data_IF_219311771927
#
_entry.id   IF_219311771927
#
_cell.length_a   1.000
_cell.length_b   1.000
_cell.length_c   1.000
_cell.angle_alpha   90.00
_cell.angle_beta   90.00
_cell.angle_gamma   90.00
#
_symmetry.space_group_name_H-M   'P 1'
#
loop_
_entity.id
_entity.type
_entity.pdbx_description
1 polymer ?
#
# COMPACT_ATOMS: atom_id res chain seq x y z
N UNK A 1 -20.07 3.57 0.48
CA UNK A 1 -21.14 3.86 1.08
C UNK A 1 -19.29 4.40 1.89
N UNK A 2 -19.47 5.79 2.61
CA UNK A 2 -18.16 6.73 3.59
C UNK A 2 -18.32 5.91 4.61
N UNK A 3 -17.46 5.67 5.16
CA UNK A 3 -17.55 5.65 6.91
C UNK A 3 -15.97 6.60 7.19
N UNK A 4 -16.44 7.15 8.27
CA UNK A 4 -15.38 7.38 9.34
C UNK A 4 -14.75 6.79 10.21
N UNK A 5 -13.63 6.47 10.41
CA UNK A 5 -13.22 5.11 11.52
C UNK A 5 -11.70 6.30 12.53
N UNK A 6 -11.31 4.94 13.36
CA UNK A 6 -10.44 5.56 14.05
C UNK A 6 -11.15 7.44 15.18
N UNK A 7 -12.04 7.05 15.36
CA UNK A 7 -12.86 8.13 16.19
C UNK A 7 -13.04 9.60 15.18
N UNK A 8 -13.52 9.28 14.20
CA UNK A 8 -13.81 9.85 13.15
C UNK A 8 -12.59 10.95 11.99
N UNK A 9 -11.44 10.31 12.04
CA UNK A 9 -10.46 10.75 11.86
C UNK A 9 -9.70 10.18 10.50
N UNK A 10 -9.94 8.96 10.22
CA UNK A 10 -10.08 8.24 8.97
C UNK A 10 -11.25 8.28 8.17
N UNK A 11 -11.41 9.01 6.78
CA UNK A 11 -11.92 8.29 5.79
C UNK A 11 -11.96 7.28 5.15
N UNK A 12 -13.07 6.60 4.88
CA UNK A 12 -12.59 5.31 4.43
C UNK A 12 -13.84 4.84 3.41
N UNK A 13 -13.86 4.16 1.86
CA UNK A 13 -14.89 3.44 2.01
C UNK A 13 -15.21 2.07 1.83
N UNK A 14 -16.14 1.60 1.81
CA UNK A 14 -16.73 0.30 2.54
C UNK A 14 -17.73 0.05 1.83
N UNK A 15 -17.39 -1.59 1.32
CA UNK A 15 -18.23 -2.04 0.46
C UNK A 15 -18.35 -3.67 0.71
N UNK A 16 -19.29 -4.35 0.11
CA UNK A 16 -19.90 -5.58 0.80
C UNK A 16 -19.79 -6.25 2.15
N UNK A 17 -20.36 -7.16 2.83
CA UNK A 17 -20.65 -8.12 3.55
C UNK A 17 -19.24 -9.35 4.22
N UNK A 18 -19.33 -9.29 4.83
CA UNK A 18 -18.28 -10.47 5.69
C UNK A 18 -17.19 -10.29 6.80
N UNK A 19 -16.03 -11.10 6.91
CA UNK A 19 -14.79 -10.82 6.78
C UNK A 19 -14.20 -9.53 6.68
N UNK A 20 -13.58 -8.37 7.66
CA UNK A 20 -12.69 -7.59 7.24
C UNK A 20 -11.85 -7.23 6.52
N UNK A 21 -11.50 -7.06 5.01
CA UNK A 21 -10.35 -6.74 4.67
C UNK A 21 -10.07 -4.96 4.01
N UNK A 22 -9.01 -4.81 4.60
CA UNK A 22 -8.70 -3.46 4.38
C UNK A 22 -7.58 -2.83 3.52
N UNK A 23 -7.69 -2.32 2.42
CA UNK A 23 -6.94 -2.34 1.15
C UNK A 23 -5.87 -0.61 1.24
N UNK A 24 -4.63 -0.74 1.99
CA UNK A 24 -4.05 0.13 1.93
C UNK A 24 -3.10 0.78 0.66
N UNK A 25 -3.76 2.17 0.48
CA UNK A 25 -2.44 2.63 -0.62
C UNK A 25 -1.03 2.85 -0.79
N UNK A 26 -0.76 3.06 -2.31
CA UNK A 26 0.57 3.62 -2.11
C UNK A 26 0.84 5.14 -2.09
N UNK A 27 2.15 5.70 -2.11
CA UNK A 27 2.34 7.32 -1.49
C UNK A 27 1.84 7.98 -3.03
N UNK A 28 2.20 7.27 -4.25
CA UNK A 28 1.75 7.88 -5.40
C UNK A 28 0.71 7.21 -5.91
N UNK A 29 -0.09 7.24 -5.10
CA UNK A 29 -2.05 6.70 -5.62
C UNK A 29 -2.11 6.89 -4.53
N UNK A 30 -3.55 6.80 -4.47
CA UNK A 30 -4.81 6.80 -3.65
C UNK A 30 -5.72 5.83 -3.55
N UNK A 31 -6.43 5.84 -2.81
CA UNK A 31 -7.61 4.70 -2.47
C UNK A 31 -8.30 4.10 -3.97
N UNK A 32 -8.38 4.78 -5.34
CA UNK A 32 -9.30 4.71 -6.60
C UNK A 32 -7.93 3.70 -6.84
N UNK A 33 -6.86 3.34 -6.64
CA UNK A 33 -6.27 2.89 -7.11
C UNK A 33 -6.36 1.07 -7.02
N UNK A 34 -7.54 0.51 -5.89
CA UNK A 34 -8.20 -0.89 -5.82
C UNK A 34 -9.42 -0.35 -6.22
N UNK A 35 -10.03 0.24 -7.11
CA UNK A 35 -11.52 0.36 -7.58
C UNK A 35 -11.52 -0.73 -8.55
N UNK A 36 -11.14 -0.78 -9.15
CA UNK A 36 -10.77 -2.39 -10.22
C UNK A 36 -11.10 -4.15 -9.67
N UNK A 37 -10.34 -3.87 -8.18
CA UNK A 37 -10.05 -5.27 -7.27
C UNK A 37 -11.49 -5.22 -6.49
N UNK A 38 -12.35 -3.92 -5.75
CA UNK A 38 -12.98 -3.93 -4.77
C UNK A 38 -14.00 -4.60 -5.26
N UNK A 39 -14.78 -4.67 -6.31
CA UNK A 39 -16.15 -5.21 -6.65
C UNK A 39 -16.02 -6.78 -6.76
N UNK A 40 -15.38 -7.42 -7.05
CA UNK A 40 -14.84 -8.58 -6.56
C UNK A 40 -14.87 -9.35 -5.84
N UNK A 41 -13.83 -8.67 -4.67
CA UNK A 41 -13.38 -8.73 -3.22
C UNK A 41 -14.62 -8.83 -2.46
N UNK A 42 -15.34 -7.65 -3.06
CA UNK A 42 -16.55 -7.33 -2.06
C UNK A 42 -17.84 -8.45 -2.14
N UNK A 43 -17.46 -9.29 -2.90
CA UNK A 43 -18.52 -10.31 -2.88
C UNK A 43 -18.03 -11.63 -1.90
N UNK A 44 -17.24 -11.45 -1.42
CA UNK A 44 -16.68 -12.68 -0.13
C UNK A 44 -16.17 -11.44 1.35
N UNK A 45 -16.04 -10.21 1.07
CA UNK A 45 -15.42 -9.77 2.26
C UNK A 45 -15.61 -8.40 2.28
N UNK A 46 -16.50 -7.99 3.31
CA UNK A 46 -16.39 -6.41 4.13
C UNK A 46 -15.28 -6.05 3.38
N UNK A 47 -14.92 -4.98 2.31
CA UNK A 47 -13.93 -4.22 1.51
C UNK A 47 -13.67 -3.44 2.07
N UNK A 48 -12.48 -2.72 2.99
CA UNK A 48 -12.86 -1.24 3.66
C UNK A 48 -11.39 -0.43 3.03
N UNK A 49 -11.63 0.44 2.31
CA UNK A 49 -10.45 1.37 1.53
C UNK A 49 -10.20 2.73 2.09
N UNK A 50 -9.51 2.74 3.29
CA UNK A 50 -9.00 3.65 4.11
C UNK A 50 -8.25 4.74 3.18
N UNK A 51 -8.48 6.34 3.05
CA UNK A 51 -7.81 7.18 2.65
C UNK A 51 -6.31 7.22 3.56
N UNK A 52 -5.19 6.99 3.92
CA UNK A 52 -4.23 6.98 4.56
C UNK A 52 -4.55 8.34 5.54
N UNK A 53 -3.86 8.51 6.58
CA UNK A 53 -3.74 9.77 6.84
C UNK A 53 -2.72 10.80 6.44
N UNK A 54 -3.97 11.73 6.35
CA UNK A 54 -3.42 13.08 5.45
C UNK A 54 -3.87 12.78 4.27
N UNK A 55 -3.97 11.88 3.54
CA UNK A 55 -4.94 11.69 1.97
C UNK A 55 -6.42 11.92 2.18
N UNK A 56 -6.67 12.37 1.26
CA UNK A 56 -8.19 13.29 0.63
C UNK A 56 -8.90 13.42 2.08
N UNK A 57 -9.68 13.07 2.78
CA UNK A 57 -10.63 13.54 3.87
C UNK A 57 -9.70 12.99 5.50
N UNK A 58 -8.99 12.19 4.90
CA UNK A 58 -8.03 11.98 6.74
C UNK A 58 -7.50 13.03 6.90
N UNK A 59 -7.26 12.83 8.62
CA UNK A 59 -6.84 13.96 9.16
C UNK A 59 -5.30 13.26 9.00
N UNK A 60 -4.40 14.49 9.19
CA UNK A 60 -3.04 14.33 9.27
C UNK A 60 -2.69 13.92 10.57
N UNK A 61 -1.82 12.88 11.05
CA UNK A 61 -0.89 12.54 11.96
C UNK A 61 0.23 13.22 12.36
N UNK A 62 0.73 13.29 12.88
CA UNK A 62 2.47 13.90 13.23
C UNK A 62 3.28 12.80 11.57
N UNK A 63 4.44 13.54 12.01
CA UNK A 63 5.90 13.26 10.84
C UNK A 63 6.59 11.80 10.66
N UNK A 64 5.76 10.66 11.37
CA UNK A 64 6.35 9.89 11.74
C UNK A 64 5.87 8.26 11.14
N UNK A 65 6.39 7.16 10.38
CA UNK A 65 5.49 6.09 9.94
C UNK A 65 4.75 5.48 11.43
N UNK A 66 5.29 5.21 12.40
CA UNK A 66 4.88 4.98 13.58
C UNK A 66 3.61 5.51 14.52
N UNK A 67 3.35 6.67 13.55
CA UNK A 67 1.62 7.49 14.19
C UNK A 67 1.35 7.12 13.03
N UNK A 68 1.50 7.34 11.62
CA UNK A 68 0.33 6.62 10.71
C UNK A 68 0.23 5.10 10.56
N UNK A 69 1.20 4.42 10.98
CA UNK A 69 0.77 3.09 11.59
C UNK A 69 -0.17 2.84 12.67
N UNK A 70 -0.43 3.98 14.28
CA UNK A 70 -0.73 3.46 14.50
C UNK A 70 -2.25 3.62 14.59
N UNK A 71 -2.63 5.07 14.07
CA UNK A 71 -3.23 5.72 14.01
C UNK A 71 -4.43 4.53 12.29
N UNK A 72 -3.76 3.99 11.78
CA UNK A 72 -4.33 3.16 10.93
C UNK A 72 -4.76 1.69 11.96
N UNK A 73 -3.82 1.14 13.20
CA UNK A 73 -4.00 0.44 13.87
C UNK A 73 -5.87 0.60 14.44
N UNK A 74 -5.91 1.69 15.01
CA UNK A 74 -6.99 2.19 15.11
C UNK A 74 -8.19 2.05 14.37
N UNK A 75 -7.79 2.46 12.69
CA UNK A 75 -9.09 2.48 11.88
C UNK A 75 -9.88 1.05 11.84
N UNK A 76 -8.23 -0.05 12.16
CA UNK A 76 -8.68 -1.44 11.62
C UNK A 76 -9.39 -1.88 12.94
N UNK A 77 -9.31 -1.61 14.37
CA UNK A 77 -9.62 -2.20 15.40
C UNK A 77 -11.46 -1.66 15.21
N UNK A 78 -11.94 0.04 15.02
CA UNK A 78 -13.09 0.53 14.52
C UNK A 78 -13.90 -0.42 13.35
N UNK A 79 -13.16 -0.71 12.32
CA UNK A 79 -14.03 -1.37 11.15
C UNK A 79 -13.69 -2.57 11.20
N UNK A 80 -12.78 -3.17 11.84
CA UNK A 80 -12.06 -4.92 11.38
C UNK A 80 -12.73 -5.52 12.34
N UNK A 81 -11.95 -5.50 13.75
CA UNK A 81 -12.09 -6.45 14.47
C UNK A 81 -11.31 -7.20 14.90
N UNK A 82 -10.97 -8.50 15.32
CA UNK A 82 -10.16 -9.07 15.79
C UNK A 82 -10.09 -9.84 14.20
N UNK A 83 -10.73 -10.02 13.09
CA UNK A 83 -10.82 -11.19 12.34
C UNK A 83 -10.30 -10.51 11.00
N UNK A 84 -9.33 -9.00 11.00
CA UNK A 84 -9.58 -8.31 9.93
C UNK A 84 -8.07 -8.87 8.89
N UNK A 85 -7.80 -8.77 8.14
CA UNK A 85 -7.37 -8.98 6.73
C UNK A 85 -6.80 -7.63 6.21
N UNK A 86 -5.47 -7.54 6.13
CA UNK A 86 -5.11 -6.21 5.82
C UNK A 86 -3.59 -6.66 4.50
N UNK A 87 -4.43 -6.01 3.52
CA UNK A 87 -3.44 -5.87 2.07
C UNK A 87 -2.78 -4.05 2.32
N UNK A 88 -1.70 -4.32 1.90
CA UNK A 88 -1.05 -2.44 1.68
C UNK A 88 -0.31 -3.25 0.57
N UNK A 89 -0.10 -1.74 -0.33
CA UNK A 89 1.14 -1.69 -1.73
C UNK A 89 1.84 -0.39 -1.22
N UNK A 90 2.68 -1.06 -1.67
CA UNK A 90 4.19 0.33 -1.67
C UNK A 90 4.25 0.74 -0.15
N UNK A 91 3.40 2.50 0.03
CA UNK A 91 3.10 2.96 1.10
C UNK A 91 2.68 2.59 2.07
N UNK A 92 1.46 1.96 1.86
CA UNK A 92 0.76 1.38 2.63
C UNK A 92 0.83 -0.28 3.06
N UNK A 93 2.30 -0.82 2.02
CA UNK A 93 2.70 -1.90 2.50
C UNK A 93 3.55 -1.84 3.86
N UNK A 94 4.29 -0.27 3.83
CA UNK A 94 5.08 -0.20 5.33
C UNK A 94 4.61 0.36 5.74
N UNK A 95 3.14 0.70 5.79
CA UNK A 95 2.14 0.84 7.14
C UNK A 95 1.69 0.01 7.87
N UNK A 96 1.19 -1.17 6.87
CA UNK A 96 0.60 -2.11 7.39
C UNK A 96 1.98 -3.46 7.93
N UNK A 97 2.75 -3.41 7.32
CA UNK A 97 4.13 -3.47 8.06
C UNK A 97 4.54 -3.41 9.74
N UNK A 98 4.72 -1.75 9.71
CA UNK A 98 4.95 -1.39 10.75
C UNK A 98 3.82 -1.30 11.74
N UNK A 99 2.39 -1.16 11.39
CA UNK A 99 1.09 -1.94 12.26
C UNK A 99 1.35 -3.13 12.91
N UNK A 100 1.92 -4.19 11.81
CA UNK A 100 1.43 -5.69 12.76
C UNK A 100 2.43 -5.22 13.79
N UNK A 101 4.13 -5.14 13.35
CA UNK A 101 4.85 -4.94 14.47
C UNK A 101 4.25 -4.70 15.83
N UNK A 102 3.99 -3.45 15.74
CA UNK A 102 3.54 -2.44 16.95
C UNK A 102 1.97 -2.99 17.61
N UNK A 103 1.30 -3.15 16.98
CA UNK A 103 0.12 -3.71 17.13
C UNK A 103 -0.45 -5.34 16.82
N UNK A 104 0.53 -6.76 17.35
CA UNK A 104 0.40 -8.26 16.58
C UNK A 104 -0.71 -8.80 16.54
N UNK A 105 -1.67 -8.37 16.99
CA UNK A 105 -2.89 -8.98 17.36
C UNK A 105 -4.23 -8.06 16.37
N UNK A 106 -4.09 -7.47 15.84
CA UNK A 106 -4.63 -5.86 14.64
C UNK A 106 -5.30 -7.23 13.77
N UNK A 107 -4.72 -7.91 13.43
CA UNK A 107 -5.12 -8.46 11.41
C UNK A 107 -4.59 -10.19 11.84
N UNK A 108 -5.00 -10.65 11.27
CA UNK A 108 -5.28 -12.48 11.15
C UNK A 108 -4.33 -13.06 9.63
N UNK A 109 -4.22 -12.21 8.85
CA UNK A 109 -3.02 -12.24 7.59
C UNK A 109 -3.03 -10.81 7.22
N UNK A 110 -1.71 -10.66 6.45
CA UNK A 110 -0.81 -10.09 5.85
C UNK A 110 -0.72 -9.53 4.31
N UNK A 111 -0.87 -9.33 3.57
CA UNK A 111 -0.81 -9.43 2.29
C UNK A 111 0.48 -7.98 2.19
N UNK A 112 1.40 -8.36 1.29
CA UNK A 112 2.22 -6.82 1.22
C UNK A 112 2.74 -6.87 -0.28
N UNK A 113 2.03 -5.92 -1.01
CA UNK A 113 2.44 -5.87 -2.35
C UNK A 113 3.43 -4.79 -2.25
N UNK A 114 3.85 -4.70 -2.98
CA UNK A 114 5.52 -4.10 -3.99
C UNK A 114 6.17 -3.28 -2.59
N UNK A 115 6.67 -3.35 -1.62
CA UNK A 115 7.05 -2.68 -0.39
C UNK A 115 8.37 -4.00 -0.05
N UNK A 116 9.44 -3.58 1.09
CA UNK A 116 10.06 -4.26 1.15
C UNK A 116 10.74 -3.70 3.44
N UNK A 117 11.26 -4.37 3.56
CA UNK A 117 11.87 -3.67 4.81
C UNK A 117 12.89 -2.72 5.29
N UNK A 118 13.82 -2.32 3.94
CA UNK A 118 14.47 -0.69 4.11
C UNK A 118 14.91 -0.68 2.63
N UNK A 119 14.90 0.64 2.26
CA UNK A 119 15.62 1.11 0.99
C UNK A 119 17.25 0.78 1.23
N UNK A 120 17.65 0.67 -0.13
CA UNK A 120 19.21 0.25 -0.28
C UNK A 120 19.54 2.35 -0.06
N UNK A 121 20.81 2.54 -0.21
CA UNK A 121 22.01 3.85 0.37
C UNK A 121 21.33 4.44 -1.10
N UNK A 122 21.15 4.19 -1.61
CA UNK A 122 20.36 4.60 -3.93
C UNK A 122 19.14 4.80 -3.44
N UNK A 123 18.12 4.21 -3.01
CA UNK A 123 16.70 4.46 -3.04
C UNK A 123 16.19 5.43 -1.75
N UNK A 124 17.13 5.71 -0.80
CA UNK A 124 17.00 6.40 0.62
C UNK A 124 17.08 7.97 -0.34
N UNK A 125 18.29 8.15 -1.14
CA UNK A 125 18.37 9.37 -2.31
C UNK A 125 17.46 9.73 -2.80
N UNK A 126 17.07 9.10 -3.12
CA UNK A 126 15.72 9.27 -4.45
C UNK A 126 14.69 10.01 -3.76
N UNK A 127 14.28 9.13 -2.42
CA UNK A 127 13.39 9.93 -1.92
C UNK A 127 14.29 11.07 -1.05
N UNK A 128 15.19 11.55 -0.73
CA UNK A 128 15.71 12.47 -0.24
C UNK A 128 15.33 13.27 -1.55
N UNK A 129 15.65 13.35 -2.90
CA UNK A 129 16.00 14.13 -4.04
C UNK A 129 14.47 14.33 -4.22
N UNK A 130 13.81 13.06 -4.18
CA UNK A 130 12.05 14.00 -4.56
C UNK A 130 11.43 15.00 -3.64
N UNK A 131 11.81 14.48 -2.05
CA UNK A 131 11.04 15.61 -1.16
C UNK A 131 11.80 17.13 -1.32
N UNK A 132 13.33 17.36 -1.84
CA UNK A 132 14.10 18.40 -2.06
C UNK A 132 13.52 19.31 -3.48
N UNK A 133 13.33 18.26 -4.21
CA UNK A 133 12.69 18.78 -5.86
C UNK A 133 11.26 19.52 -5.84
N UNK A 134 10.17 18.43 -4.60
CA UNK A 134 9.00 18.86 -4.53
C UNK A 134 8.99 20.14 -3.73
N UNK A 135 10.09 20.21 -3.17
CA UNK A 135 9.89 21.57 -2.25
C UNK A 135 10.32 22.83 -3.01
N UNK A 136 11.11 22.83 -3.71
CA UNK A 136 12.05 23.51 -4.89
C UNK A 136 10.74 24.06 -5.56
N UNK A 137 10.12 23.30 -6.33
CA UNK A 137 9.41 23.29 -7.93
C UNK A 137 7.80 22.94 -7.40
N UNK A 138 7.28 22.17 -6.36
CA UNK A 138 6.23 21.35 -6.57
C UNK A 138 6.55 20.12 -6.70
N UNK A 139 4.98 19.45 -6.72
CA UNK A 139 4.80 18.43 -7.23
C UNK A 139 4.81 17.83 -8.76
N UNK A 140 4.46 18.64 -9.38
CA UNK A 140 4.34 19.06 -10.81
C UNK A 140 5.93 18.63 -11.52
N UNK A 141 7.30 18.90 -10.97
CA UNK A 141 8.07 18.80 -11.40
C UNK A 141 8.63 17.30 -11.37
N UNK A 142 7.82 16.44 -10.46
CA UNK A 142 8.44 14.88 -9.89
C UNK A 142 6.87 14.27 -10.40
N UNK A 143 6.50 14.57 -11.15
CA UNK A 143 5.04 14.05 -12.22
C UNK A 143 5.19 13.07 -12.60
N UNK A 144 6.23 13.29 -13.59
CA UNK A 144 6.43 12.06 -14.78
C UNK A 144 7.90 10.69 -14.01
N UNK A 145 8.28 11.64 -12.99
CA UNK A 145 9.03 10.03 -11.54
C UNK A 145 8.32 9.04 -10.93
N UNK A 146 7.67 10.33 -10.94
CA UNK A 146 6.53 9.56 -9.86
C UNK A 146 5.07 8.02 -10.68
N UNK A 147 4.95 8.70 -11.84
CA UNK A 147 4.19 8.24 -13.06
C UNK A 147 5.48 6.86 -13.76
N UNK A 148 6.48 6.92 -13.52
CA UNK A 148 7.33 5.74 -14.21
C UNK A 148 7.82 4.72 -13.23
N UNK A 149 7.72 5.30 -12.03
CA UNK A 149 7.75 4.48 -10.94
C UNK A 149 6.13 3.56 -10.32
N UNK A 150 5.45 3.85 -10.96
CA UNK A 150 3.96 3.37 -10.95
C UNK A 150 3.86 2.40 -11.63
N UNK A 151 4.11 2.46 -13.34
CA UNK A 151 3.93 1.88 -14.05
C UNK A 151 5.01 1.70 -15.30
N UNK A 152 5.33 0.47 -15.81
CA UNK A 152 6.16 0.18 -16.95
C UNK A 152 5.78 1.29 -18.06
N UNK A 153 6.88 1.43 -19.02
CA UNK A 153 6.18 2.39 -19.96
C UNK A 153 5.56 2.09 -21.31
N UNK A 154 5.46 0.50 -21.39
CA UNK A 154 4.66 0.25 -22.19
C UNK A 154 3.60 0.31 -22.17
N UNK A 155 2.98 0.12 -20.90
CA UNK A 155 1.78 -0.04 -20.06
C UNK A 155 1.02 1.95 -20.11
N UNK A 156 2.04 2.21 -19.40
CA UNK A 156 1.52 4.13 -19.55
C UNK A 156 0.69 4.47 -21.15
N UNK A 157 1.87 4.04 -22.01
CA UNK A 157 1.73 4.37 -23.54
C UNK A 157 0.86 3.69 -24.38
N UNK A 158 -0.04 2.71 -23.89
CA UNK A 158 -1.47 1.91 -24.25
C UNK A 158 -2.22 2.65 -23.25
N UNK A 159 -2.23 3.27 -22.37
CA UNK A 159 -3.41 3.89 -21.00
C UNK A 159 -3.46 5.07 -21.22
N UNK A 160 -3.39 6.11 -21.43
CA UNK A 160 -3.10 7.33 -21.78
C UNK A 160 -4.10 8.03 -20.67
N UNK A 161 -5.20 7.72 -20.72
CA UNK A 161 -6.42 8.45 -19.87
C UNK A 161 -6.42 7.89 -18.36
N UNK A 162 -5.70 6.44 -17.75
CA UNK A 162 -5.19 6.25 -17.00
C UNK A 162 -3.90 7.14 -16.51
N UNK A 163 -3.18 6.94 -17.41
CA UNK A 163 -2.15 7.99 -17.05
C UNK A 163 -2.53 9.44 -16.38
N UNK A 164 -3.38 10.10 -17.14
CA UNK A 164 -3.95 11.94 -16.87
C UNK A 164 -4.64 11.52 -15.58
N UNK A 165 -5.62 10.15 -15.02
CA UNK A 165 -6.36 10.57 -13.92
C UNK A 165 -5.17 10.19 -12.98
N UNK A 166 -4.35 9.32 -12.75
CA UNK A 166 -3.13 9.28 -12.06
C UNK A 166 -2.43 10.47 -11.78
N UNK A 167 -1.47 11.32 -12.82
CA UNK A 167 -0.84 12.30 -12.60
C UNK A 167 -2.23 13.52 -11.80
N UNK A 168 -3.34 13.62 -11.95
CA UNK A 168 -3.92 14.53 -11.17
C UNK A 168 -4.33 14.06 -9.76
N UNK A 169 -4.63 12.92 -9.78
CA UNK A 169 -4.68 12.22 -8.85
C UNK A 169 -3.29 12.46 -7.58
N UNK A 170 -2.16 12.41 -7.93
CA UNK A 170 -0.71 12.66 -7.75
C UNK A 170 -0.73 13.86 -7.76
N UNK A 171 -1.18 14.88 -8.18
CA UNK A 171 -1.17 16.33 -7.75
C UNK A 171 -2.46 16.77 -6.90
N UNK A 172 -3.08 16.30 -6.81
CA UNK A 172 -3.47 16.70 -5.82
C UNK A 172 -2.84 16.16 -4.45
N UNK A 173 -2.09 15.22 -4.02
CA UNK A 173 -1.95 14.92 -2.99
C UNK A 173 -1.23 16.27 -2.01
N UNK A 174 -1.44 16.07 -0.87
CA UNK A 174 -0.49 17.51 0.52
C UNK A 174 1.14 17.47 -0.31
N UNK A 175 1.62 18.78 -0.30
CA UNK A 175 3.05 18.47 -0.77
C UNK A 175 3.55 18.41 0.38
N UNK A 176 3.14 18.56 1.53
CA UNK A 176 3.63 18.31 2.84
C UNK A 176 3.93 17.53 3.58
N UNK A 177 2.61 16.58 3.51
CA UNK A 177 2.58 14.76 3.54
C UNK A 177 3.26 14.08 2.57
N UNK A 178 3.28 14.93 1.06
CA UNK A 178 4.48 13.64 0.69
C UNK A 178 6.02 13.68 0.90
N UNK A 179 6.35 15.14 1.08
CA UNK A 179 8.07 15.16 1.72
C UNK A 179 7.86 14.37 3.09
N UNK A 180 6.46 14.77 3.93
CA UNK A 180 7.37 13.86 5.46
C UNK A 180 7.04 11.95 5.21
N UNK A 181 6.14 11.56 3.81
CA UNK A 181 6.62 10.43 3.64
C UNK A 181 7.53 10.00 2.35
N UNK A 182 8.16 10.81 2.26
CA UNK A 182 9.49 10.42 1.78
C UNK A 182 10.73 10.27 2.43
N UNK A 183 10.64 11.10 3.58
CA UNK A 183 11.40 11.21 4.91
C UNK A 183 11.30 10.17 5.58
N UNK A 184 10.06 9.73 5.98
CA UNK A 184 9.82 8.27 6.32
C UNK A 184 10.07 7.13 5.81
N UNK A 185 10.29 7.35 4.40
CA UNK A 185 11.10 6.15 3.84
C UNK A 185 12.46 6.11 3.74
N UNK A 186 12.99 7.13 3.20
CA UNK A 186 14.96 7.53 3.49
C UNK A 186 14.85 6.78 4.74
N UNK A 187 14.41 6.89 6.29
CA UNK A 187 15.32 6.55 7.56
C UNK A 187 14.56 5.02 7.58
N UNK A 188 13.70 4.25 6.76
CA UNK A 188 13.14 2.94 6.66
C UNK A 188 14.05 2.12 7.49
N UNK A 189 14.36 1.24 8.29
CA UNK A 189 14.73 -0.06 8.21
C UNK A 189 13.70 -1.04 9.41
N UNK A 190 13.22 -1.47 9.19
CA UNK A 190 12.62 -2.78 9.55
C UNK A 190 12.78 -4.07 10.00
N UNK A 191 14.20 -3.78 9.04
CA UNK A 191 14.57 -5.49 9.23
C UNK A 191 14.71 -6.46 10.82
N UNK A 192 15.61 -5.28 11.99
CA UNK A 192 15.30 -6.13 12.96
C UNK A 192 13.85 -6.01 14.02
N UNK A 193 13.06 -5.47 13.64
CA UNK A 193 11.75 -6.23 13.75
C UNK A 193 10.77 -6.94 13.39
N UNK A 194 11.29 -7.52 11.90
CA UNK A 194 10.11 -8.54 11.20
C UNK A 194 10.04 -9.82 12.34
N UNK A 195 10.72 -10.12 13.25
CA UNK A 195 10.94 -11.23 13.42
C UNK A 195 9.38 -11.19 14.44
N UNK A 196 9.03 -10.09 14.88
CA UNK A 196 7.57 -9.91 15.43
C UNK A 196 6.30 -10.23 14.75
N UNK A 197 6.18 -10.34 13.93
CA UNK A 197 5.50 -10.19 12.69
C UNK A 197 5.04 -12.05 13.30
N UNK A 198 3.91 -11.92 13.26
CA UNK A 198 3.62 -13.33 13.74
C UNK A 198 2.05 -13.98 13.00
N UNK A 199 2.12 -13.24 12.74
CA UNK A 199 0.48 -14.11 11.55
C UNK A 199 1.27 -13.89 10.26
N UNK A 200 0.71 -15.31 9.56
CA UNK A 200 1.08 -15.39 7.85
C UNK A 200 0.94 -13.90 6.93
N UNK A 201 2.69 -14.29 6.35
CA UNK A 201 2.22 -12.95 5.13
C UNK A 201 2.36 -13.66 3.60
N UNK A 202 1.45 -13.27 2.97
CA UNK A 202 1.52 -12.92 1.45
C UNK A 202 2.51 -11.92 0.97
N UNK A 203 3.69 -11.96 0.54
CA UNK A 203 4.79 -10.92 -0.26
C UNK A 203 4.53 -10.72 -1.60
N UNK A 204 4.05 -10.03 -2.48
CA UNK A 204 3.81 -9.68 -3.97
C UNK A 204 4.69 -8.80 -4.19
N UNK A 205 5.02 -8.99 -5.41
CA UNK A 205 6.00 -7.94 -6.22
C UNK A 205 5.68 -7.77 -7.81
N UNK A 206 5.51 -6.84 -8.89
CA UNK A 206 5.43 -6.70 -9.37
C UNK A 206 7.10 -6.80 -10.37
N UNK A 207 7.20 -7.92 -11.33
CA UNK A 207 8.32 -8.20 -12.07
C UNK A 207 9.24 -6.89 -12.37
N UNK A 208 8.57 -5.69 -12.97
CA UNK A 208 9.09 -4.86 -13.40
C UNK A 208 9.06 -3.44 -12.53
N UNK A 209 8.61 -3.97 -11.16
CA UNK A 209 8.58 -2.84 -10.19
C UNK A 209 10.05 -2.34 -10.11
N UNK A 210 10.43 -0.64 -10.26
CA UNK A 210 11.21 0.33 -10.61
C UNK A 210 11.17 0.72 -8.88
N UNK A 211 10.11 0.91 -8.20
CA UNK A 211 10.05 1.79 -6.91
C UNK A 211 10.58 0.74 -5.78
N UNK A 212 9.88 -0.66 -5.48
CA UNK A 212 10.27 -1.47 -4.57
C UNK A 212 10.86 -2.55 -5.52
N UNK A 213 12.03 -2.98 -6.12
CA UNK A 213 12.66 -3.87 -6.97
C UNK A 213 12.57 -5.23 -6.10
N UNK A 214 12.04 -6.66 -6.66
CA UNK A 214 11.94 -7.70 -6.45
C UNK A 214 13.01 -8.41 -5.32
N UNK A 215 14.11 -7.42 -5.83
CA UNK A 215 15.45 -8.16 -4.32
C UNK A 215 14.87 -7.69 -2.90
N UNK A 216 14.14 -6.26 -2.80
CA UNK A 216 13.51 -6.08 -1.63
C UNK A 216 12.44 -6.58 -0.68
N UNK A 217 11.64 -7.23 -2.02
CA UNK A 217 10.37 -8.54 -1.32
C UNK A 217 11.04 -9.64 -1.39
N UNK A 218 12.31 -10.60 -1.85
CA UNK A 218 13.06 -11.50 -1.87
C UNK A 218 13.77 -11.41 -0.31
N UNK A 219 14.61 -10.36 0.05
CA UNK A 219 14.82 -10.06 1.47
C UNK A 219 13.70 -9.70 2.89
N UNK A 220 12.68 -9.30 2.03
CA UNK A 220 11.68 -8.91 3.03
C UNK A 220 10.80 -10.32 3.60
N UNK A 221 10.76 -11.43 2.66
CA UNK A 221 10.22 -12.35 2.87
C UNK A 221 11.20 -13.88 3.40
N UNK A 222 12.24 -13.50 3.13
CA UNK A 222 13.77 -14.32 3.94
C UNK A 222 13.75 -13.99 5.27
N UNK A 223 13.29 -12.78 5.62
CA UNK A 223 13.32 -12.31 7.38
C UNK A 223 12.09 -12.72 8.22
N UNK A 224 10.90 -12.54 7.25
CA UNK A 224 9.61 -12.87 7.97
C UNK A 224 9.61 -14.52 8.62
N UNK A 225 9.11 -14.54 9.27
CA UNK A 225 8.99 -15.85 10.11
C UNK A 225 7.76 -16.82 9.44
N UNK A 226 7.02 -16.51 8.72
CA UNK A 226 5.73 -17.20 8.01
C UNK A 226 5.74 -16.42 6.88
N UNK A 227 6.28 -16.33 5.68
CA UNK A 227 6.22 -15.77 4.06
C UNK A 227 5.96 -16.49 3.04
N UNK A 228 4.97 -16.34 2.15
CA UNK A 228 5.31 -16.86 0.84
C UNK A 228 5.44 -15.35 0.21
N UNK A 229 6.35 -15.43 -1.37
CA UNK A 229 6.51 -14.38 -1.99
C UNK A 229 5.97 -15.13 -3.74
N UNK A 230 5.42 -14.33 -4.38
CA UNK A 230 4.85 -14.33 -5.53
C UNK A 230 5.34 -13.07 -6.52
N UNK A 231 5.94 -13.27 -7.45
CA UNK A 231 5.95 -12.12 -8.51
C UNK A 231 5.00 -12.43 -9.43
N UNK A 232 4.06 -11.01 -10.16
CA UNK A 232 3.37 -10.67 -10.78
C UNK A 232 3.91 -10.72 -12.52
N UNK A 233 4.11 -11.57 -13.19
CA UNK A 233 4.92 -10.91 -14.46
C UNK A 233 3.83 -9.90 -15.16
N UNK A 234 4.87 -9.13 -15.56
CA UNK A 234 4.85 -7.98 -16.91
C UNK A 234 3.98 -6.68 -16.06
N UNK A 235 3.50 -6.80 -14.39
CA UNK A 235 3.27 -6.13 -13.74
C UNK A 235 4.59 -5.09 -12.85
N UNK A 236 4.57 -3.89 -12.73
CA UNK A 236 5.38 -3.03 -11.98
C UNK A 236 4.41 -2.53 -10.55
N UNK A 237 4.56 -1.02 -10.17
CA UNK A 237 4.37 -0.66 -8.66
C UNK A 237 2.96 -0.81 -8.07
N UNK A 238 2.08 -0.93 -9.15
CA UNK A 238 0.68 -0.88 -8.45
C UNK A 238 -0.15 -2.11 -9.49
N UNK A 239 0.28 -3.34 -9.26
CA UNK A 239 -0.25 -4.51 -10.08
C UNK A 239 -1.52 -4.45 -10.03
N UNK A 240 -2.74 -4.18 -8.86
CA UNK A 240 -4.00 -4.11 -8.72
C UNK A 240 -4.91 -3.04 -9.39
N UNK A 241 -3.90 -2.02 -10.21
CA UNK A 241 -4.04 -1.33 -11.06
C UNK A 241 -4.15 -1.79 -12.62
N UNK A 242 -2.84 -1.92 -12.74
CA UNK A 242 -2.28 -2.74 -14.28
C UNK A 242 -3.13 -4.00 -14.54
N UNK A 243 -3.41 -5.06 -13.48
CA UNK A 243 -4.11 -6.27 -14.10
C UNK A 243 -4.35 -6.93 -12.90
N UNK A 244 -5.76 -6.06 -12.92
CA UNK A 244 -6.74 -6.21 -11.69
C UNK A 244 -6.93 -8.18 -11.35
N UNK A 245 -7.20 -8.40 -12.59
CA UNK A 245 -7.08 -9.75 -12.83
C UNK A 245 -6.27 -10.88 -11.85
N UNK A 246 -5.03 -10.91 -12.59
CA UNK A 246 -4.05 -11.52 -12.19
C UNK A 246 -3.42 -11.49 -10.96
N UNK A 247 -3.80 -9.73 -10.75
CA UNK A 247 -3.56 -9.78 -9.04
C UNK A 247 -4.56 -10.66 -8.30
N UNK A 248 -5.79 -10.24 -8.30
CA UNK A 248 -6.73 -11.58 -7.77
C UNK A 248 -6.50 -12.66 -7.72
N UNK A 249 -6.33 -13.39 -9.27
CA UNK A 249 -5.57 -14.79 -8.69
C UNK A 249 -4.40 -15.06 -8.42
N UNK A 250 -3.61 -13.95 -7.99
CA UNK A 250 -1.97 -14.30 -7.40
C UNK A 250 -2.77 -14.37 -5.97
N UNK A 251 -3.39 -13.16 -5.28
CA UNK A 251 -3.67 -13.46 -4.00
C UNK A 251 -4.84 -14.44 -3.44
N UNK A 252 -5.25 -15.01 -4.33
CA UNK A 252 -6.49 -15.78 -4.02
C UNK A 252 -6.61 -17.58 -3.30
N UNK A 253 -5.36 -17.85 -3.00
CA UNK A 253 -5.10 -18.93 -2.60
C UNK A 253 -4.57 -18.71 -1.01
N UNK A 254 -4.07 -17.24 -0.65
CA UNK A 254 -3.91 -16.49 0.50
C UNK A 254 -5.02 -16.65 1.23
N UNK A 255 -6.05 -16.26 0.44
CA UNK A 255 -7.34 -15.17 1.47
C UNK A 255 -8.50 -16.37 2.02
N UNK A 256 -9.01 -16.82 2.91
CA UNK A 256 -9.81 -17.76 3.17
C UNK A 256 -10.66 -18.33 1.91
N UNK A 257 -10.95 -19.80 2.20
CA UNK A 257 -11.22 -20.47 1.09
C UNK A 257 -12.37 -19.98 0.32
N UNK A 258 -13.59 -19.22 0.85
CA UNK A 258 -14.49 -18.98 0.47
C UNK A 258 -14.21 -17.73 -0.88
N UNK A 259 -13.67 -17.03 -0.90
CA UNK A 259 -12.76 -16.93 -2.35
C UNK A 259 -12.42 -17.62 -3.13
N UNK A 260 -11.45 -18.75 -2.82
CA UNK A 260 -10.58 -19.66 -3.70
C UNK A 260 -11.99 -20.89 -4.71
N UNK A 261 -13.10 -20.84 -3.89
CA UNK A 261 -14.01 -21.65 -4.61
C UNK A 261 -14.86 -21.16 -5.29
N UNK A 262 -14.64 -20.01 -6.03
CA UNK A 262 -15.72 -19.05 -7.26
C UNK A 262 -14.50 -18.45 -8.39
#
# INVERSE_FOLDING_TARGET
MDRLLAHGTVNAAQRGEGPPLFLLHSLLSDRASFDAVAPQLSRFFRVIVPELPGFGGSQAVGGSLTEVADRMAEAVRDGGGEDAIVLGNGYGGFVALQMIIRHPDIATRLILADCGAAFSPSGREAFRTMAAVSKAKGLAAITDVAMRRLFAPDFQAQHPELMADRREAFLNTDPQLFRAACAQLAELDLRGELAKVKVPVLVIVGEHDEATPPPMSHELAALLPDARLKIIPGCAHVPQLQSAELFLETISDFLPATFAAN
#
